data_IF_730174240616
#
_entry.id   IF_730174240616
#
_cell.length_a   1.000
_cell.length_b   1.000
_cell.length_c   1.000
_cell.angle_alpha   90.00
_cell.angle_beta   90.00
_cell.angle_gamma   90.00
#
_symmetry.space_group_name_H-M   'P 1'
#
loop_
_entity.id
_entity.type
_entity.pdbx_description
1 polymer ?
#
# COMPACT_ATOMS: atom_id res chain seq x y z
N UNK A 1 7.67 -8.49 -10.66
CA UNK A 1 7.36 -7.15 -9.69
C UNK A 1 7.10 -5.65 -9.98
N UNK A 2 6.33 -5.42 -10.93
CA UNK A 2 5.99 -4.10 -11.63
C UNK A 2 4.84 -3.57 -10.67
N UNK A 3 4.09 -4.19 -9.72
CA UNK A 3 3.20 -3.10 -9.50
C UNK A 3 3.63 -2.58 -8.01
N UNK A 4 4.72 -3.01 -7.20
CA UNK A 4 5.64 -1.89 -6.26
C UNK A 4 5.54 -0.44 -6.96
N UNK A 5 6.27 -1.15 -8.16
CA UNK A 5 6.88 0.86 -8.81
C UNK A 5 5.74 1.56 -9.45
N UNK A 6 4.88 0.91 -9.44
CA UNK A 6 3.50 1.70 -9.99
C UNK A 6 2.83 2.70 -8.34
N UNK A 7 2.16 1.53 -7.81
CA UNK A 7 1.59 2.21 -6.63
C UNK A 7 2.41 2.86 -5.85
N UNK A 8 4.16 2.90 -5.77
CA UNK A 8 4.73 3.95 -4.69
C UNK A 8 4.59 5.31 -5.19
N UNK A 9 4.63 6.09 -6.13
CA UNK A 9 4.80 7.04 -6.66
C UNK A 9 3.50 7.65 -6.60
N UNK A 10 2.48 6.90 -6.57
CA UNK A 10 1.13 7.06 -6.38
C UNK A 10 0.72 7.62 -5.20
N UNK A 11 0.98 6.56 -3.78
CA UNK A 11 1.25 7.04 -2.68
C UNK A 11 1.81 8.09 -1.95
N UNK A 12 3.19 7.90 -2.43
CA UNK A 12 3.60 9.25 -2.28
C UNK A 12 3.09 10.74 -2.36
N UNK A 13 2.60 10.82 -3.63
CA UNK A 13 1.89 12.05 -4.21
C UNK A 13 0.47 12.05 -3.86
N UNK A 14 -0.14 11.12 -3.30
CA UNK A 14 -1.71 11.35 -2.71
C UNK A 14 -1.21 11.78 -0.96
N UNK A 15 -0.27 11.30 -0.17
CA UNK A 15 0.13 11.94 0.99
C UNK A 15 0.82 13.64 1.02
N UNK A 16 1.50 13.47 0.10
CA UNK A 16 1.72 15.30 -0.22
C UNK A 16 0.80 16.02 -0.68
N UNK A 17 -0.45 15.96 -1.69
CA UNK A 17 -1.63 16.36 -2.13
C UNK A 17 -2.45 16.45 -0.44
N UNK A 18 -2.55 16.08 -0.15
CA UNK A 18 -3.66 15.39 0.81
C UNK A 18 -3.53 15.55 2.12
N UNK A 19 -2.45 16.61 3.01
CA UNK A 19 -1.92 17.00 4.11
C UNK A 19 -2.46 16.53 4.85
N UNK A 20 -2.81 15.70 5.87
CA UNK A 20 -4.08 15.71 7.11
C UNK A 20 -5.13 14.83 6.91
N UNK A 21 -5.24 14.81 5.32
CA UNK A 21 -6.55 13.97 4.75
C UNK A 21 -6.71 12.35 5.08
N UNK A 22 -7.54 11.34 5.38
CA UNK A 22 -7.99 9.94 5.11
C UNK A 22 -8.11 9.59 3.78
N UNK A 23 -6.77 9.16 3.07
CA UNK A 23 -7.61 8.75 1.89
C UNK A 23 -7.68 7.28 1.61
N UNK A 24 -8.80 6.69 1.27
CA UNK A 24 -8.88 5.52 1.01
C UNK A 24 -8.58 4.65 -0.27
N UNK A 25 -7.64 3.87 -0.82
CA UNK A 25 -7.46 2.79 -1.85
C UNK A 25 -8.12 1.97 -2.02
N UNK A 26 -9.06 1.79 -3.16
CA UNK A 26 -9.65 0.63 -3.40
C UNK A 26 -9.03 -0.30 -4.86
N UNK A 27 -9.02 -0.73 -4.54
CA UNK A 27 -7.95 -1.82 -5.08
C UNK A 27 -8.33 -3.62 -5.87
N UNK A 28 -7.71 -4.26 -6.22
CA UNK A 28 -7.61 -5.69 -5.71
C UNK A 28 -6.55 -5.91 -4.89
N UNK A 29 -6.69 -7.65 -3.84
CA UNK A 29 -5.92 -7.79 -2.79
C UNK A 29 -4.42 -8.07 -3.07
N UNK A 30 -3.55 -8.38 -4.00
CA UNK A 30 -2.66 -8.41 -4.36
C UNK A 30 -2.04 -6.89 -4.94
N UNK A 31 -2.50 -6.25 -5.30
CA UNK A 31 -1.78 -4.67 -5.20
C UNK A 31 -1.74 -4.12 -4.15
N UNK A 32 -2.89 -4.40 -3.59
CA UNK A 32 -3.37 -3.53 -2.00
C UNK A 32 -1.85 -4.71 -1.09
N UNK A 33 -2.04 -5.84 -0.96
CA UNK A 33 -0.92 -6.41 0.04
C UNK A 33 1.05 -6.29 -0.13
N UNK A 34 1.07 -5.86 -1.65
CA UNK A 34 2.14 -5.23 -2.38
C UNK A 34 2.55 -4.11 -1.66
N UNK A 35 1.53 -3.33 -1.77
CA UNK A 35 1.53 -1.51 -1.26
C UNK A 35 1.45 -2.07 0.11
N UNK A 36 0.81 -2.95 0.98
CA UNK A 36 1.16 -2.65 2.39
C UNK A 36 2.98 -3.28 2.92
N UNK A 37 3.32 -4.45 2.21
CA UNK A 37 4.34 -4.17 2.05
C UNK A 37 5.47 -3.65 2.04
N UNK A 38 5.25 -2.43 1.21
CA UNK A 38 6.14 -1.51 0.81
C UNK A 38 6.64 -0.69 2.15
N UNK A 39 5.13 -0.14 2.46
CA UNK A 39 4.79 0.91 3.32
C UNK A 39 5.07 0.24 4.73
N UNK A 40 5.29 -1.07 4.68
CA UNK A 40 5.60 -2.05 6.09
C UNK A 40 7.01 -1.79 6.16
N UNK A 41 7.81 -0.89 5.43
CA UNK A 41 9.17 -1.61 5.17
C UNK A 41 10.18 -2.63 4.52
N UNK A 42 8.97 -3.79 4.31
CA UNK A 42 9.50 -4.92 4.04
C UNK A 42 9.38 -4.88 1.83
N UNK A 43 10.59 -5.81 1.70
CA UNK A 43 10.15 -6.21 0.54
C UNK A 43 8.94 -6.07 -0.35
N UNK A 44 8.67 -5.58 -1.83
CA UNK A 44 7.47 -5.92 -1.62
C UNK A 44 6.50 -7.26 -2.64
N UNK A 45 8.10 -8.25 -2.74
CA UNK A 45 8.25 -9.43 -3.04
C UNK A 45 7.50 -10.72 -2.19
N UNK A 46 7.58 -9.89 -0.96
CA UNK A 46 7.00 -10.59 0.46
C UNK A 46 5.60 -10.45 0.67
N UNK A 47 5.30 -9.90 0.07
CA UNK A 47 3.87 -9.23 0.26
C UNK A 47 2.88 -10.37 0.53
N UNK A 48 3.34 -11.41 0.06
CA UNK A 48 2.42 -13.30 0.82
C UNK A 48 2.80 -13.65 1.99
N UNK A 49 3.87 -12.79 2.30
CA UNK A 49 3.99 -13.06 3.84
C UNK A 49 2.72 -12.56 4.91
N UNK A 50 2.67 -11.25 4.54
CA UNK A 50 1.52 -10.48 5.10
C UNK A 50 0.48 -11.55 5.08
N UNK A 51 -0.73 -11.48 6.32
CA UNK A 51 -2.00 -11.95 6.14
C UNK A 51 -2.57 -11.30 5.43
N UNK A 52 -3.66 -12.72 4.51
CA UNK A 52 -4.19 -11.91 3.57
C UNK A 52 -5.32 -11.46 3.92
N UNK A 53 -5.50 -10.30 2.51
CA UNK A 53 -6.87 -9.41 2.62
C UNK A 53 -7.97 -10.36 1.78
N UNK A 54 -8.88 -10.22 2.67
CA UNK A 54 -10.27 -10.85 2.50
C UNK A 54 -10.93 -9.99 1.92
N UNK A 55 -12.06 -10.16 1.16
CA UNK A 55 -13.42 -9.42 0.21
C UNK A 55 -13.35 -8.39 1.30
N UNK A 56 -13.37 -6.90 0.67
CA UNK A 56 -14.30 -5.64 1.40
C UNK A 56 -13.54 -5.32 2.56
N UNK A 57 -11.87 -6.09 2.75
CA UNK A 57 -11.28 -5.99 3.91
C UNK A 57 -10.73 -4.57 3.81
N UNK A 58 -10.63 -3.74 4.75
CA UNK A 58 -9.72 -2.53 4.75
C UNK A 58 -8.70 -2.62 5.95
N UNK A 59 -7.81 -1.95 6.09
CA UNK A 59 -6.66 -2.25 6.42
C UNK A 59 -5.75 -0.55 6.49
N UNK A 60 -5.32 -0.37 7.75
CA UNK A 60 -4.80 1.01 7.27
C UNK A 60 -3.08 0.69 7.45
N UNK A 61 -2.28 1.66 5.91
CA UNK A 61 -1.34 1.59 5.53
C UNK A 61 -0.62 2.29 6.27
N UNK A 62 0.89 2.26 7.03
CA UNK A 62 1.75 2.84 7.40
C UNK A 62 2.75 3.33 6.63
N UNK A 63 2.34 5.02 6.26
CA UNK A 63 3.23 5.76 5.55
C UNK A 63 4.43 5.45 5.59
N UNK A 64 5.31 4.88 4.87
CA UNK A 64 7.03 4.70 5.46
C UNK A 64 7.08 6.22 4.82
N UNK A 65 7.57 7.58 5.78
CA UNK A 65 8.70 8.47 5.92
C UNK A 65 9.82 8.21 5.51
N UNK A 66 10.20 8.08 4.33
CA UNK A 66 11.74 8.13 3.46
C UNK A 66 11.62 9.16 2.29
#
# INVERSE_FOLDING_TARGET
MTDAARTRPLVRELAQRHPGADVVLVAHGDVLQITQAWTAGRPPAEHRSLPHLGNAKLRRLLPRQS
#
